data_IF_187894455351
#
_entry.id   IF_187894455351
#
_cell.length_a   1.000
_cell.length_b   1.000
_cell.length_c   1.000
_cell.angle_alpha   90.00
_cell.angle_beta   90.00
_cell.angle_gamma   90.00
#
_symmetry.space_group_name_H-M   'P 1'
#
loop_
_entity.id
_entity.type
_entity.pdbx_description
1 polymer ?
#
# COMPACT_ATOMS: atom_id res chain seq x y z
N UNK A 1 -16.65 -12.12 -1.51
CA UNK A 1 -16.78 -11.01 -2.13
C UNK A 1 -15.30 -10.83 -1.38
N UNK A 2 -14.64 -9.37 -2.10
CA UNK A 2 -13.59 -8.72 -1.72
C UNK A 2 -14.03 -7.41 -0.83
N UNK A 3 -14.07 -7.70 0.70
CA UNK A 3 -14.33 -6.67 1.26
C UNK A 3 -13.13 -5.67 1.74
N UNK A 4 -12.40 -5.25 1.15
CA UNK A 4 -11.27 -4.27 0.81
C UNK A 4 -10.90 -4.08 -0.77
N UNK A 5 -10.73 -2.29 -0.77
CA UNK A 5 -10.43 -2.27 -2.32
C UNK A 5 -9.21 -0.96 -2.46
N UNK A 6 -8.28 -0.81 -2.68
CA UNK A 6 -7.59 0.29 -3.04
C UNK A 6 -7.85 0.72 -4.37
N UNK A 7 -7.97 2.59 -4.22
CA UNK A 7 -8.44 3.28 -5.02
C UNK A 7 -7.77 4.68 -5.48
N UNK A 8 -7.52 4.47 -6.59
CA UNK A 8 -6.55 5.38 -7.33
C UNK A 8 -7.35 6.59 -6.99
N UNK A 9 -6.93 7.66 -6.44
CA UNK A 9 -7.52 8.69 -6.34
C UNK A 9 -6.99 9.58 -7.56
N UNK A 10 -7.95 10.53 -8.55
CA UNK A 10 -7.62 11.42 -9.46
C UNK A 10 -7.91 12.44 -9.45
N UNK A 11 -8.42 12.73 -7.95
CA UNK A 11 -9.48 14.22 -7.51
C UNK A 11 -8.36 15.04 -6.73
N UNK A 12 -8.99 15.93 -6.18
CA UNK A 12 -8.77 16.65 -4.63
C UNK A 12 -9.94 16.37 -4.00
N UNK A 13 -10.90 15.77 -4.20
CA UNK A 13 -11.56 15.07 -3.13
C UNK A 13 -11.06 14.70 -1.70
N UNK A 14 -11.96 15.09 -0.78
CA UNK A 14 -11.76 14.84 0.50
C UNK A 14 -12.25 13.36 1.40
N UNK A 15 -11.54 12.45 1.75
CA UNK A 15 -11.65 11.15 1.93
C UNK A 15 -12.74 11.35 3.42
N UNK A 16 -13.36 10.45 3.36
CA UNK A 16 -14.31 10.51 4.92
C UNK A 16 -13.24 9.35 5.69
N UNK A 17 -13.88 9.02 7.27
CA UNK A 17 -13.05 8.46 8.21
C UNK A 17 -13.03 6.91 7.94
N UNK A 18 -14.17 6.74 6.67
CA UNK A 18 -14.44 5.00 6.09
C UNK A 18 -13.20 4.57 5.48
N UNK A 19 -12.17 5.64 4.88
CA UNK A 19 -10.59 5.50 3.80
C UNK A 19 -9.53 5.57 5.14
N UNK A 20 -8.56 4.45 4.42
CA UNK A 20 -7.13 4.40 5.18
C UNK A 20 -6.68 5.26 3.94
N UNK A 21 -5.59 6.71 4.25
CA UNK A 21 -5.34 7.11 2.76
C UNK A 21 -3.71 6.83 2.78
N UNK A 22 -3.48 6.08 1.67
CA UNK A 22 -1.68 6.34 1.63
C UNK A 22 -1.07 7.45 0.53
N UNK A 23 -0.06 7.46 1.12
CA UNK A 23 0.80 8.21 0.45
C UNK A 23 2.38 7.97 0.33
N UNK A 24 2.51 8.34 -1.11
CA UNK A 24 3.67 7.83 -1.14
C UNK A 24 4.79 8.35 -0.30
N UNK A 25 5.83 7.71 -0.23
CA UNK A 25 6.86 8.16 0.41
C UNK A 25 7.69 9.36 -0.52
N UNK A 26 8.60 10.28 -0.24
CA UNK A 26 9.30 10.56 -0.74
C UNK A 26 10.49 10.50 -2.04
N UNK A 27 10.33 9.06 -1.70
CA UNK A 27 11.10 7.77 -2.93
C UNK A 27 10.41 7.83 -3.59
N UNK A 28 8.82 7.07 -3.18
CA UNK A 28 8.02 7.24 -4.30
C UNK A 28 7.63 7.92 -5.32
N UNK A 29 7.25 9.26 -4.74
CA UNK A 29 6.95 10.15 -5.54
C UNK A 29 8.29 10.74 -6.52
N UNK A 30 9.28 10.81 -5.87
CA UNK A 30 10.16 11.37 -6.77
C UNK A 30 9.82 10.07 -8.00
N UNK A 31 9.96 8.91 -7.98
CA UNK A 31 9.62 7.55 -8.49
C UNK A 31 8.49 8.06 -9.60
N UNK A 32 7.56 8.32 -9.11
CA UNK A 32 6.31 8.36 -10.22
C UNK A 32 6.36 9.83 -10.42
N UNK A 33 7.03 10.76 -10.20
CA UNK A 33 7.02 11.99 -10.82
C UNK A 33 7.87 12.14 -12.08
N UNK A 34 8.86 11.20 -12.48
CA UNK A 34 9.94 10.83 -13.36
C UNK A 34 9.12 9.75 -14.72
N UNK A 35 7.91 9.03 -13.79
CA UNK A 35 7.81 7.85 -14.36
C UNK A 35 5.97 7.99 -14.14
N UNK A 36 4.81 8.75 -14.79
CA UNK A 36 3.81 8.55 -14.00
C UNK A 36 2.54 7.36 -14.16
N UNK A 37 3.20 6.38 -14.94
CA UNK A 37 2.84 4.72 -15.15
C UNK A 37 3.01 3.88 -14.27
N UNK A 38 4.01 4.29 -12.64
CA UNK A 38 3.84 3.43 -11.93
C UNK A 38 3.10 3.64 -10.91
N UNK A 39 2.76 4.88 -10.80
CA UNK A 39 1.44 4.74 -9.14
C UNK A 39 0.34 3.59 -9.67
N UNK A 40 -0.20 3.61 -11.50
CA UNK A 40 -0.66 2.45 -12.13
C UNK A 40 -0.21 1.30 -11.77
N UNK A 41 0.69 0.89 -11.59
CA UNK A 41 1.38 -0.51 -11.64
C UNK A 41 1.37 -0.93 -9.81
N UNK A 42 1.62 0.19 -9.40
CA UNK A 42 0.91 0.08 -7.49
C UNK A 42 -0.15 -0.55 -7.42
N UNK A 43 -0.70 0.82 -7.89
CA UNK A 43 -2.62 0.68 -7.57
C UNK A 43 -3.32 -0.95 -8.08
N UNK A 44 -2.57 -1.36 -9.63
CA UNK A 44 -2.91 -2.52 -9.91
C UNK A 44 -2.20 -3.57 -8.95
N UNK A 45 -1.08 -3.91 -8.46
CA UNK A 45 -0.36 -4.67 -7.57
C UNK A 45 -1.21 -4.59 -5.90
N UNK A 46 -1.58 -3.47 -5.85
CA UNK A 46 -2.37 -3.62 -4.73
C UNK A 46 -4.22 -4.01 -4.18
N UNK A 47 -4.53 -3.80 -5.27
CA UNK A 47 -5.33 -4.73 -6.17
C UNK A 47 -5.22 -6.16 -6.35
N UNK A 48 -4.10 -6.28 -6.42
CA UNK A 48 -4.10 -8.45 -6.73
C UNK A 48 -3.62 -8.88 -5.74
N UNK A 49 -3.21 -8.21 -4.52
CA UNK A 49 -3.22 -8.84 -3.00
C UNK A 49 -4.61 -10.06 -2.84
N UNK A 50 -4.20 -10.84 -2.65
CA UNK A 50 -5.94 -11.75 -2.25
C UNK A 50 -6.32 -11.46 -1.14
N UNK A 51 -7.80 -11.62 -1.68
CA UNK A 51 -9.12 -11.18 -0.70
C UNK A 51 -8.65 -11.79 1.14
N UNK A 52 -8.06 -13.04 1.01
CA UNK A 52 -7.79 -14.00 2.50
C UNK A 52 -6.20 -13.25 2.99
N UNK A 53 -5.16 -12.55 2.55
CA UNK A 53 -3.84 -11.64 3.07
C UNK A 53 -4.75 -10.86 3.63
N UNK A 54 -5.91 -9.93 2.77
CA UNK A 54 -5.86 -8.35 3.53
C UNK A 54 -7.21 -8.86 4.86
N UNK A 55 -7.66 -10.07 4.79
CA UNK A 55 -8.36 -10.57 5.73
C UNK A 55 -8.02 -10.95 6.65
N UNK A 56 -6.82 -11.60 6.74
CA UNK A 56 -6.18 -12.53 7.61
C UNK A 56 -5.47 -11.53 8.71
N UNK A 57 -5.04 -9.87 8.36
CA UNK A 57 -4.66 -8.77 9.24
C UNK A 57 -5.66 -8.29 9.53
N UNK A 58 -6.78 -8.18 8.99
CA UNK A 58 -8.22 -7.40 9.50
C UNK A 58 -8.75 -7.78 10.92
N UNK A 59 -9.05 -6.48 11.45
CA UNK A 59 -9.76 -7.00 12.61
C UNK A 59 -11.23 -7.72 12.87
N UNK A 60 -11.94 -8.07 13.26
CA UNK A 60 -13.13 -8.58 12.68
C UNK A 60 -14.34 -7.46 14.24
N UNK A 61 -14.87 -6.55 13.99
CA UNK A 61 -15.63 -6.09 14.60
C UNK A 61 -17.16 -6.97 14.49
N UNK A 62 -17.89 -6.87 15.26
CA UNK A 62 -19.22 -7.52 15.16
C UNK A 62 -20.07 -7.78 14.16
N UNK A 63 -20.66 -8.75 13.85
CA UNK A 63 -21.62 -8.90 12.77
C UNK A 63 -21.01 -9.12 11.44
N UNK A 64 -19.46 -9.66 11.74
CA UNK A 64 -18.61 -10.27 10.17
C UNK A 64 -17.83 -8.75 9.75
N UNK A 65 -17.88 -7.85 10.13
CA UNK A 65 -17.42 -6.59 9.72
C UNK A 65 -15.81 -6.47 10.02
N UNK A 66 -15.42 -6.72 8.76
CA UNK A 66 -13.78 -6.55 8.70
C UNK A 66 -12.90 -5.42 8.42
N UNK A 67 -12.69 -4.75 9.70
CA UNK A 67 -11.64 -4.04 9.88
C UNK A 67 -10.54 -3.77 9.69
N UNK A 68 -9.91 -2.55 9.13
CA UNK A 68 -8.48 -2.64 8.74
C UNK A 68 -7.94 -1.11 9.21
N UNK A 69 -6.88 -1.29 10.20
CA UNK A 69 -6.01 0.24 10.61
C UNK A 69 -4.77 0.39 9.65
N UNK A 70 -4.25 1.49 10.24
CA UNK A 70 -2.75 1.63 9.67
C UNK A 70 -1.77 0.47 9.92
N UNK A 71 -2.09 -0.09 11.50
CA UNK A 71 -0.88 -1.15 11.87
C UNK A 71 -1.31 -2.50 11.19
N UNK A 72 -2.91 -3.01 11.08
CA UNK A 72 -2.79 -4.08 10.06
C UNK A 72 -2.71 -4.03 8.73
N UNK A 73 -2.91 -3.12 8.34
CA UNK A 73 -2.11 -2.89 6.35
C UNK A 73 -0.31 -2.60 6.57
N UNK A 74 -0.08 -1.93 7.82
CA UNK A 74 1.30 -2.61 7.49
C UNK A 74 1.74 -4.09 7.65
N UNK A 75 1.35 -4.82 8.27
CA UNK A 75 1.32 -6.52 8.20
C UNK A 75 1.23 -7.29 6.69
N UNK A 76 0.13 -6.35 5.71
CA UNK A 76 -0.08 -7.35 4.36
C UNK A 76 1.06 -6.89 3.49
N UNK A 77 1.63 -8.39 3.12
CA UNK A 77 2.66 -8.77 2.37
C UNK A 77 1.97 -8.52 1.21
N UNK A 78 2.95 -7.37 0.28
CA UNK A 78 2.52 -6.70 -1.19
C UNK A 78 3.28 -7.89 -2.43
N UNK A 79 4.11 -9.27 -1.86
CA UNK A 79 4.80 -9.90 -2.31
C UNK A 79 6.21 -9.20 -3.07
N UNK A 80 7.00 -9.42 -4.36
CA UNK A 80 7.52 -8.66 -4.82
C UNK A 80 7.42 -7.62 -5.76
N UNK A 81 6.88 -6.44 -5.12
CA UNK A 81 6.03 -5.49 -5.80
C UNK A 81 7.48 -4.51 -6.44
N UNK A 82 8.49 -4.29 -6.00
CA UNK A 82 9.89 -3.50 -5.96
C UNK A 82 10.34 -4.43 -7.27
N UNK A 83 10.23 -5.61 -6.86
CA UNK A 83 11.57 -6.57 -8.22
C UNK A 83 11.47 -6.88 -9.14
N UNK A 84 9.80 -7.56 -9.36
CA UNK A 84 9.07 -8.16 -9.99
C UNK A 84 8.47 -7.27 -11.15
N UNK A 85 8.16 -6.17 -11.06
CA UNK A 85 7.39 -5.02 -11.52
C UNK A 85 7.96 -3.53 -12.07
N UNK A 86 8.52 -3.12 -11.05
CA UNK A 86 8.93 -1.84 -10.83
C UNK A 86 10.43 -1.60 -11.84
N UNK A 87 11.43 -2.89 -11.85
CA UNK A 87 12.65 -2.91 -12.35
C UNK A 87 13.29 -2.47 -11.89
N UNK A 88 13.00 -2.29 -10.16
CA UNK A 88 14.05 -1.35 -9.39
C UNK A 88 15.15 -2.65 -8.96
N UNK A 89 16.12 -2.96 -9.44
CA UNK A 89 17.04 -3.59 -8.52
C UNK A 89 18.38 -2.81 -7.73
N UNK A 90 18.27 -3.68 -6.45
CA UNK A 90 19.04 -3.36 -5.37
C UNK A 90 19.46 -1.99 -4.25
N UNK A 91 18.38 -0.62 -4.67
CA UNK A 91 18.97 0.58 -4.24
C UNK A 91 17.41 0.61 -3.05
N UNK A 92 16.33 -0.57 -2.90
CA UNK A 92 15.34 -0.58 -1.85
C UNK A 92 15.81 -0.89 -0.62
N UNK A 93 17.10 -1.63 -0.15
CA UNK A 93 17.14 -2.39 0.80
C UNK A 93 17.45 -1.55 2.02
N UNK A 94 18.71 -0.46 1.14
CA UNK A 94 19.58 0.50 2.19
C UNK A 94 18.79 1.69 2.35
N UNK A 95 17.78 1.90 1.89
CA UNK A 95 17.10 3.28 2.25
C UNK A 95 15.70 2.79 3.01
N UNK A 96 15.02 1.52 2.61
CA UNK A 96 14.45 1.13 3.71
C UNK A 96 14.46 0.90 5.32
N UNK A 97 15.93 0.47 5.19
CA UNK A 97 16.41 0.15 6.37
C UNK A 97 17.00 1.59 7.12
N UNK A 98 17.28 3.01 6.48
CA UNK A 98 17.62 4.32 6.72
C UNK A 98 15.78 5.05 7.38
N UNK A 99 15.04 4.29 6.85
CA UNK A 99 13.78 4.77 7.38
C UNK A 99 13.23 3.83 8.64
N UNK A 100 13.65 2.60 8.85
CA UNK A 100 13.70 2.22 10.15
C UNK A 100 14.30 2.77 11.06
N UNK A 101 15.33 2.74 10.86
CA UNK A 101 16.77 3.11 12.06
C UNK A 101 15.96 5.18 12.18
N UNK A 102 15.16 5.42 11.86
CA UNK A 102 14.76 7.16 12.46
C UNK A 102 13.24 6.39 13.52
N UNK A 103 12.98 5.38 13.86
CA UNK A 103 12.75 4.89 15.14
C UNK A 103 13.16 5.12 15.96
N UNK A 104 13.50 5.67 16.77
CA UNK A 104 14.43 5.52 18.07
C UNK A 104 13.37 6.93 18.83
#
# INVERSE_FOLDING_TARGET
>A
TNPFRFILNHSKAVAANGYLMLYPTPFLKGIFQRNPKFIQTVWETLNAIESQDLVSEARVYGDGLYKLEPKELENVSVGNLFSTRLGIESDFTAQQMELLEIKE
#
